data_IF_214225917682
#
_entry.id   IF_214225917682
#
_cell.length_a   1.000
_cell.length_b   1.000
_cell.length_c   1.000
_cell.angle_alpha   90.00
_cell.angle_beta   90.00
_cell.angle_gamma   90.00
#
_symmetry.space_group_name_H-M   'P 1'
#
loop_
_entity.id
_entity.type
_entity.pdbx_description
1 polymer ?
#
# COMPACT_ATOMS: atom_id res chain seq x y z
N UNK A 1 2.21 0.23 -1.98
CA UNK A 1 2.21 -1.10 -1.00
C UNK A 1 1.91 -0.59 0.48
N UNK A 2 0.46 -1.23 1.05
CA UNK A 2 -0.13 -1.26 2.53
C UNK A 2 0.18 -2.53 3.29
N UNK A 3 0.73 -2.30 4.44
CA UNK A 3 1.05 -2.89 5.18
C UNK A 3 0.31 -2.74 6.44
N UNK A 4 -0.94 -3.73 6.47
CA UNK A 4 -1.50 -3.15 8.03
C UNK A 4 -2.17 -1.28 7.51
N UNK A 5 -1.81 -0.55 8.66
CA UNK A 5 -2.52 0.69 8.40
C UNK A 5 -0.95 1.63 8.12
N UNK A 6 -0.31 1.04 7.08
CA UNK A 6 0.97 1.85 6.34
C UNK A 6 1.29 1.57 5.21
N UNK A 7 1.68 2.72 4.47
CA UNK A 7 1.80 2.78 3.09
C UNK A 7 3.34 3.06 2.54
N UNK A 8 3.46 2.19 1.98
CA UNK A 8 5.37 2.47 1.38
C UNK A 8 4.97 2.33 0.12
N UNK A 9 6.39 3.05 -0.49
CA UNK A 9 6.45 3.52 -1.71
C UNK A 9 7.31 4.51 -2.01
N UNK A 10 7.43 5.19 -3.68
CA UNK A 10 7.34 6.68 -3.33
C UNK A 10 6.93 6.99 -3.43
N UNK A 11 7.30 8.71 -2.54
CA UNK A 11 6.41 9.86 -1.83
C UNK A 11 5.12 9.66 -2.65
N UNK A 12 3.99 9.94 -2.34
CA UNK A 12 2.41 10.12 -2.53
C UNK A 12 1.88 11.37 -1.96
N UNK A 13 0.69 11.77 -2.77
CA UNK A 13 -0.04 12.82 -1.75
C UNK A 13 -0.50 12.68 -0.34
N UNK A 14 -0.79 13.03 0.97
CA UNK A 14 -1.45 12.60 1.80
C UNK A 14 -2.89 11.74 1.42
N UNK A 15 -3.51 12.61 1.08
CA UNK A 15 -5.33 11.71 0.20
C UNK A 15 -4.85 10.80 -0.24
N UNK A 16 -4.07 10.64 -1.10
CA UNK A 16 -3.72 8.74 -1.64
C UNK A 16 -3.32 8.28 -0.80
N UNK A 17 -2.53 8.29 0.18
CA UNK A 17 -1.80 7.48 1.21
C UNK A 17 -3.09 7.07 1.82
N UNK A 18 -4.38 7.86 2.46
CA UNK A 18 -5.09 7.87 3.18
C UNK A 18 -6.10 6.74 2.73
N UNK A 19 -6.33 6.98 1.17
CA UNK A 19 -7.17 6.01 0.29
C UNK A 19 -6.88 5.03 0.29
N UNK A 20 -5.29 4.84 0.07
CA UNK A 20 -4.97 3.26 0.31
C UNK A 20 -4.81 2.63 1.32
N UNK A 21 -4.91 3.20 2.57
CA UNK A 21 -4.98 2.64 3.77
C UNK A 21 -6.71 1.91 3.84
N UNK A 22 -7.34 3.37 3.64
CA UNK A 22 -9.15 2.65 3.80
C UNK A 22 -9.46 1.64 3.03
N UNK A 23 -8.84 1.45 1.74
CA UNK A 23 -9.39 0.84 0.59
C UNK A 23 -8.96 -0.78 1.31
N UNK A 24 -7.54 -0.76 1.51
CA UNK A 24 -7.59 -1.61 2.51
C UNK A 24 -8.09 -2.58 3.63
N UNK A 25 -8.52 -1.53 4.47
CA UNK A 25 -9.29 -1.79 5.01
C UNK A 25 -10.92 -2.59 4.72
N UNK A 26 -11.04 -1.88 3.76
CA UNK A 26 -12.38 -2.30 3.16
C UNK A 26 -12.17 -3.28 2.59
N UNK A 27 -11.27 -3.65 2.08
CA UNK A 27 -10.89 -5.62 1.66
C UNK A 27 -10.33 -6.29 2.36
N UNK A 28 -10.24 -5.78 3.30
CA UNK A 28 -9.85 -6.82 4.67
C UNK A 28 -8.72 -7.62 4.36
N UNK A 29 -7.92 -6.88 3.82
CA UNK A 29 -6.55 -7.51 3.34
C UNK A 29 -5.48 -6.41 4.21
N UNK A 30 -4.51 -7.26 5.04
CA UNK A 30 -3.72 -6.61 5.80
C UNK A 30 -1.85 -6.30 5.16
N UNK A 31 -2.42 -6.80 3.47
CA UNK A 31 -1.41 -6.83 2.50
C UNK A 31 -1.78 -6.54 1.40
N UNK A 32 -1.52 -5.24 0.93
CA UNK A 32 -1.86 -4.77 -0.42
C UNK A 32 -1.23 -3.89 -1.62
N UNK A 33 -1.00 -4.23 -2.89
CA UNK A 33 -0.56 -3.90 -4.07
C UNK A 33 -1.21 -3.14 -4.63
N UNK A 34 -0.83 -1.96 -4.65
CA UNK A 34 -1.28 -0.90 -5.44
C UNK A 34 -0.29 -0.37 -6.69
N UNK A 35 -1.09 -0.04 -7.85
CA UNK A 35 0.03 0.54 -8.77
C UNK A 35 -1.24 1.35 -9.39
N UNK A 36 -0.43 3.07 -9.85
CA UNK A 36 -0.83 3.97 -10.05
C UNK A 36 -0.48 4.33 -11.53
N UNK A 37 -1.30 4.78 -12.93
CA UNK A 37 -0.92 4.97 -14.00
C UNK A 37 -1.01 6.46 -13.91
N UNK A 38 -0.53 7.22 -15.04
CA UNK A 38 -0.96 8.88 -15.35
C UNK A 38 -1.79 8.51 -16.69
N UNK A 39 -3.16 9.34 -16.54
CA UNK A 39 -3.58 9.30 -17.91
C UNK A 39 -2.61 10.28 -18.83
N UNK A 40 -3.60 10.45 -19.76
CA UNK A 40 -2.98 11.86 -21.10
C UNK A 40 -3.46 13.21 -21.03
N UNK A 41 -4.08 13.24 -19.42
CA UNK A 41 -4.40 14.35 -18.71
C UNK A 41 -3.84 14.61 -16.91
N UNK A 42 -2.59 14.34 -17.57
CA UNK A 42 -1.83 14.64 -15.94
C UNK A 42 -2.32 13.88 -14.78
N UNK A 43 -3.63 13.33 -14.93
CA UNK A 43 -4.48 12.45 -13.47
C UNK A 43 -3.62 11.31 -13.15
N UNK A 44 -3.59 11.03 -11.75
CA UNK A 44 -3.20 9.28 -10.97
C UNK A 44 -4.25 8.68 -11.24
N UNK A 45 -4.66 7.79 -12.12
CA UNK A 45 -5.62 6.94 -11.79
C UNK A 45 -4.91 5.52 -11.40
N UNK A 46 -5.87 4.61 -10.71
CA UNK A 46 -5.52 3.14 -10.35
C UNK A 46 -5.51 2.38 -11.50
N UNK A 47 -4.45 1.91 -11.67
CA UNK A 47 -3.71 0.56 -12.56
C UNK A 47 -4.54 -0.92 -12.46
N UNK A 48 -3.94 -0.89 -11.42
CA UNK A 48 -3.78 -2.10 -10.58
C UNK A 48 -3.69 -2.48 -9.29
N UNK A 49 -4.42 -3.39 -8.42
CA UNK A 49 -4.68 -4.07 -6.87
C UNK A 49 -4.16 -4.97 -7.00
N UNK A 50 -3.60 -5.97 -6.46
CA UNK A 50 -2.54 -7.06 -6.13
C UNK A 50 -2.17 -7.20 -4.29
N UNK A 51 -2.87 -8.97 -3.96
CA UNK A 51 -3.02 -9.26 -2.99
C UNK A 51 -1.61 -9.17 -2.70
N UNK A 52 -0.42 -9.42 -3.43
CA UNK A 52 1.19 -10.00 -4.16
C UNK A 52 1.55 -8.41 -3.97
N UNK A 53 1.93 -7.66 -3.20
CA UNK A 53 2.81 -6.38 -3.53
C UNK A 53 4.46 -7.05 -4.08
N UNK A 54 4.81 -6.00 -4.82
CA UNK A 54 6.27 -6.35 -5.02
C UNK A 54 6.72 -5.66 -3.70
N UNK A 55 7.69 -6.81 -2.82
CA UNK A 55 8.09 -6.44 -1.48
C UNK A 55 9.79 -5.68 -1.47
N UNK A 56 10.05 -5.48 -2.76
CA UNK A 56 11.34 -4.99 -2.86
C UNK A 56 10.85 -3.19 -3.00
N UNK A 57 9.88 -3.06 -3.13
CA UNK A 57 9.44 -1.33 -3.51
C UNK A 57 9.56 -0.36 -2.53
N UNK A 58 9.31 -1.26 -0.59
CA UNK A 58 9.24 -0.83 0.19
C UNK A 58 10.57 -0.94 1.03
N UNK A 59 11.11 -1.90 0.87
CA UNK A 59 12.91 -2.06 1.61
C UNK A 59 12.74 -2.40 2.98
N UNK A 60 13.31 -2.51 3.53
CA UNK A 60 13.33 -2.78 5.02
C UNK A 60 12.60 -2.88 5.77
N UNK A 61 11.74 -1.21 5.96
CA UNK A 61 10.54 -0.87 6.51
C UNK A 61 9.51 -1.58 6.23
N UNK A 62 9.24 -1.63 4.85
CA UNK A 62 7.90 -2.58 4.29
C UNK A 62 7.83 -3.96 5.28
N UNK A 63 9.01 -4.72 5.30
CA UNK A 63 9.60 -6.35 5.63
C UNK A 63 9.56 -6.23 7.52
N UNK A 64 9.56 -5.14 7.92
CA UNK A 64 9.66 -4.61 9.18
C UNK A 64 8.48 -4.69 10.02
N UNK A 65 7.33 -3.96 9.32
CA UNK A 65 6.31 -3.84 9.39
C UNK A 65 4.98 -5.03 9.29
N UNK A 66 5.86 -5.87 7.84
CA UNK A 66 4.85 -6.91 7.49
C UNK A 66 5.16 -8.41 8.16
N UNK A 67 6.56 -8.14 8.78
CA UNK A 67 7.38 -9.02 10.11
C UNK A 67 6.03 -8.84 11.56
N UNK A 68 5.42 -7.58 11.83
CA UNK A 68 5.22 -6.63 13.00
C UNK A 68 3.84 -7.77 12.80
N UNK A 69 2.60 -7.34 11.32
CA UNK A 69 1.76 -7.78 11.54
C UNK A 69 1.05 -9.63 11.55
N UNK A 70 2.43 -9.99 10.78
CA UNK A 70 2.18 -11.28 10.77
C UNK A 70 2.37 -11.97 11.98
N UNK A 71 3.29 -11.60 13.26
CA UNK A 71 3.32 -11.79 14.64
C UNK A 71 1.76 -11.50 15.13
N UNK A 72 1.10 -10.67 14.78
CA UNK A 72 0.19 -10.41 15.76
C UNK A 72 0.23 -9.46 16.20
N UNK A 73 1.40 -8.44 15.80
CA UNK A 73 1.95 -7.21 16.71
C UNK A 73 0.63 -6.25 15.88
N UNK A 74 -0.29 -6.44 15.29
CA UNK A 74 -0.87 -5.13 14.83
C UNK A 74 -2.09 -4.33 15.95
N UNK A 75 -1.91 -3.45 16.48
CA UNK A 75 -2.99 -2.43 16.43
C UNK A 75 -2.32 -0.85 15.62
#
# INVERSE_FOLDING_TARGET
AVVGASVFGPPVPPALADGCERLSECLGLPLLGLAFGMDDGGSLLLDRITPMPDLRIGGEPLLNRLAEVLQGGAR
#
